data_IF_607396820180
#
_entry.id   IF_607396820180
#
_cell.length_a   1.000
_cell.length_b   1.000
_cell.length_c   1.000
_cell.angle_alpha   90.00
_cell.angle_beta   90.00
_cell.angle_gamma   90.00
#
_symmetry.space_group_name_H-M   'P 1'
#
loop_
_entity.id
_entity.type
_entity.pdbx_description
1 polymer ?
#
# COMPACT_ATOMS: atom_id res chain seq x y z
N UNK A 1 -14.75 -39.69 -15.15
CA UNK A 1 -16.00 -38.94 -14.66
C UNK A 1 -15.35 -37.74 -12.89
N UNK A 2 -16.11 -36.87 -13.21
CA UNK A 2 -15.41 -35.54 -12.42
C UNK A 2 -16.35 -35.76 -10.88
N UNK A 3 -15.59 -36.12 -9.82
CA UNK A 3 -16.17 -35.75 -8.67
C UNK A 3 -16.36 -34.58 -7.96
N UNK A 4 -17.57 -34.16 -7.99
CA UNK A 4 -18.03 -32.67 -7.39
C UNK A 4 -17.60 -32.90 -5.44
N UNK A 5 -17.11 -32.36 -4.93
CA UNK A 5 -17.40 -31.95 -3.56
C UNK A 5 -17.69 -30.85 -3.07
N UNK A 6 -19.44 -30.68 -2.76
CA UNK A 6 -20.35 -29.85 -2.38
C UNK A 6 -19.73 -29.15 -0.68
N UNK A 7 -19.13 -27.93 -0.77
CA UNK A 7 -18.30 -27.48 0.35
C UNK A 7 -19.46 -26.76 0.88
N UNK A 8 -19.33 -26.89 2.48
CA UNK A 8 -20.19 -26.42 3.17
C UNK A 8 -20.77 -24.54 3.27
N UNK A 9 -21.46 -23.84 2.96
CA UNK A 9 -21.29 -22.54 2.80
C UNK A 9 -20.49 -22.34 4.38
N UNK A 10 -19.58 -21.46 4.14
CA UNK A 10 -19.14 -20.74 4.99
C UNK A 10 -17.61 -21.60 6.04
N UNK A 11 -17.50 -22.55 5.59
CA UNK A 11 -15.91 -23.33 5.62
C UNK A 11 -15.02 -23.01 5.72
N UNK A 12 -14.60 -21.83 4.84
CA UNK A 12 -12.92 -21.46 4.70
C UNK A 12 -13.59 -19.95 5.83
N UNK A 13 -14.44 -19.06 6.16
CA UNK A 13 -14.50 -18.79 7.24
C UNK A 13 -14.22 -19.04 8.48
N UNK A 14 -14.58 -20.69 8.92
CA UNK A 14 -14.70 -20.87 9.91
C UNK A 14 -12.91 -21.66 9.66
N UNK A 15 -12.49 -21.54 9.21
CA UNK A 15 -10.71 -22.55 8.78
C UNK A 15 -10.12 -21.11 9.09
N UNK A 16 -10.53 -19.64 8.50
CA UNK A 16 -9.84 -18.32 8.31
C UNK A 16 -9.70 -18.23 10.18
N UNK A 17 -11.09 -17.93 10.95
CA UNK A 17 -11.15 -17.81 11.93
C UNK A 17 -10.09 -18.65 13.03
N UNK A 18 -10.39 -20.16 12.78
CA UNK A 18 -9.71 -21.17 13.96
C UNK A 18 -8.36 -20.78 13.73
N UNK A 19 -8.07 -20.34 12.48
CA UNK A 19 -6.12 -19.92 12.43
C UNK A 19 -5.74 -18.70 13.18
N UNK A 20 -6.86 -17.70 12.25
CA UNK A 20 -6.92 -16.07 13.77
C UNK A 20 -7.08 -16.52 15.48
N UNK A 21 -7.44 -17.46 15.69
CA UNK A 21 -8.05 -17.77 17.34
C UNK A 21 -6.55 -18.61 18.14
N UNK A 22 -5.88 -19.32 16.91
CA UNK A 22 -4.26 -19.91 17.51
C UNK A 22 -2.99 -19.21 17.17
N UNK A 23 -3.38 -18.16 16.96
CA UNK A 23 -1.94 -17.17 17.05
C UNK A 23 -1.86 -17.18 17.98
N UNK A 24 -0.57 -17.17 18.62
CA UNK A 24 0.20 -17.19 20.07
C UNK A 24 0.69 -15.34 19.71
N UNK A 25 1.37 -14.91 18.81
CA UNK A 25 2.29 -13.95 17.95
C UNK A 25 3.11 -13.70 17.25
N UNK A 26 3.35 -12.86 16.83
CA UNK A 26 4.48 -12.89 15.45
C UNK A 26 5.35 -14.04 15.03
N UNK A 27 5.43 -14.34 14.23
CA UNK A 27 6.08 -15.18 13.74
C UNK A 27 7.68 -14.73 13.36
N UNK A 28 8.41 -15.98 13.74
CA UNK A 28 10.34 -15.68 13.59
C UNK A 28 10.41 -14.80 12.42
N UNK A 29 10.13 -15.54 11.51
CA UNK A 29 10.63 -14.25 10.57
C UNK A 29 10.03 -13.17 10.34
N UNK A 30 9.07 -12.55 11.18
CA UNK A 30 8.94 -11.14 10.93
C UNK A 30 9.06 -10.73 12.10
N UNK A 31 9.89 -11.08 13.38
CA UNK A 31 10.26 -10.63 14.18
C UNK A 31 12.17 -10.74 13.67
N UNK A 32 12.80 -11.15 12.59
CA UNK A 32 13.98 -11.13 12.73
C UNK A 32 13.90 -10.22 12.23
N UNK A 33 12.95 -9.97 10.78
CA UNK A 33 12.96 -8.62 9.69
C UNK A 33 12.74 -7.28 10.48
N UNK A 34 11.97 -7.03 11.56
CA UNK A 34 11.83 -6.21 12.61
C UNK A 34 12.92 -5.81 13.03
N UNK A 35 13.36 -6.68 13.69
CA UNK A 35 14.80 -6.43 14.62
C UNK A 35 16.03 -6.08 13.59
N UNK A 36 16.43 -6.66 12.34
CA UNK A 36 17.40 -6.04 11.05
C UNK A 36 16.79 -4.86 11.29
N UNK A 37 15.49 -4.35 10.37
CA UNK A 37 15.48 -3.41 9.86
C UNK A 37 14.98 -2.00 10.71
N UNK A 38 14.42 -2.54 11.38
CA UNK A 38 13.49 -1.12 12.17
C UNK A 38 14.75 -0.22 12.67
N UNK A 39 16.12 -0.30 13.47
CA UNK A 39 17.06 0.65 13.03
C UNK A 39 17.39 1.29 11.76
N UNK A 40 17.38 1.18 10.85
CA UNK A 40 17.18 1.28 9.63
C UNK A 40 16.03 2.20 9.56
N UNK A 41 14.79 1.88 9.39
CA UNK A 41 13.45 2.33 9.33
C UNK A 41 13.61 3.73 10.02
N UNK A 42 13.70 3.73 11.31
CA UNK A 42 14.02 4.62 12.42
C UNK A 42 14.72 5.94 11.84
N UNK A 43 16.00 5.44 11.12
CA UNK A 43 16.93 6.54 10.37
C UNK A 43 16.50 7.31 9.06
N UNK A 44 15.88 6.16 8.29
CA UNK A 44 15.48 6.48 6.98
C UNK A 44 14.18 6.34 6.89
N UNK A 45 13.23 6.44 7.27
CA UNK A 45 11.62 6.12 7.24
C UNK A 45 11.02 5.94 6.01
N UNK A 46 11.41 6.87 4.97
CA UNK A 46 11.25 6.76 3.39
C UNK A 46 11.49 5.19 3.27
N UNK A 47 12.72 4.75 3.38
CA UNK A 47 12.98 3.16 3.60
C UNK A 47 12.40 2.37 3.51
N UNK A 48 11.36 1.91 4.14
CA UNK A 48 10.27 1.17 4.77
C UNK A 48 9.43 1.18 3.57
N UNK A 49 9.31 2.39 2.70
CA UNK A 49 8.41 2.31 1.29
C UNK A 49 9.37 1.93 -0.02
N UNK A 50 10.34 1.61 -0.08
CA UNK A 50 11.14 1.23 -0.84
C UNK A 50 11.26 0.08 -1.72
N UNK A 51 10.77 -0.11 -2.74
CA UNK A 51 11.03 -1.63 -3.16
C UNK A 51 12.38 -2.28 -2.86
N UNK A 52 12.06 -3.45 -2.22
CA UNK A 52 13.74 -4.41 -2.81
C UNK A 52 14.35 -4.11 -4.04
N UNK A 53 15.28 -3.77 -4.58
CA UNK A 53 16.03 -3.37 -5.67
C UNK A 53 16.55 -4.88 -5.75
N UNK A 54 15.67 -5.26 -7.34
CA UNK A 54 15.44 -6.80 -7.97
C UNK A 54 16.36 -7.58 -7.19
N UNK A 55 16.13 -8.45 -6.00
CA UNK A 55 17.14 -9.23 -5.54
C UNK A 55 17.01 -10.38 -6.38
N UNK A 56 18.11 -11.16 -6.85
CA UNK A 56 18.38 -12.44 -7.26
C UNK A 56 17.07 -13.40 -7.01
N UNK A 57 16.93 -13.88 -7.56
CA UNK A 57 15.66 -14.80 -7.69
C UNK A 57 16.49 -16.17 -6.85
N UNK A 58 17.43 -16.60 -6.07
CA UNK A 58 18.40 -16.93 -5.17
C UNK A 58 17.71 -16.56 -3.69
N UNK A 59 17.75 -15.33 -3.33
CA UNK A 59 17.36 -14.89 -2.55
C UNK A 59 16.10 -14.94 -2.26
N UNK A 60 15.71 -15.38 -0.48
CA UNK A 60 14.62 -15.13 0.01
C UNK A 60 13.96 -13.54 -0.37
N UNK A 61 12.94 -13.16 -1.02
CA UNK A 61 12.84 -11.54 -0.65
C UNK A 61 13.06 -11.26 0.46
N UNK A 62 13.68 -10.25 1.38
CA UNK A 62 13.40 -9.94 2.85
C UNK A 62 12.42 -9.27 3.23
N UNK A 63 11.63 -8.62 2.59
CA UNK A 63 10.13 -7.45 2.68
C UNK A 63 9.19 -9.02 2.33
N UNK A 64 8.40 -8.79 3.49
CA UNK A 64 7.10 -9.53 3.23
C UNK A 64 6.07 -8.45 2.89
N UNK A 65 6.03 -8.73 1.60
CA UNK A 65 4.93 -8.21 1.09
C UNK A 65 3.16 -7.41 1.84
N UNK A 66 3.33 -8.50 2.66
CA UNK A 66 2.35 -8.06 3.99
C UNK A 66 2.51 -6.92 4.28
N UNK A 67 3.36 -6.57 5.07
CA UNK A 67 3.22 -5.93 5.82
C UNK A 67 3.37 -4.01 4.70
N UNK A 68 3.81 -3.91 3.70
CA UNK A 68 3.59 -3.20 2.70
C UNK A 68 2.08 -2.68 2.16
N UNK A 69 1.63 -4.15 1.76
CA UNK A 69 0.02 -3.88 1.67
C UNK A 69 -0.80 -3.16 2.74
N UNK A 70 -0.78 -3.36 3.94
CA UNK A 70 -1.16 -3.04 5.50
C UNK A 70 -0.98 -1.58 5.74
N UNK A 71 0.09 -1.32 5.47
CA UNK A 71 0.85 0.07 5.69
C UNK A 71 0.04 1.09 4.62
N UNK A 72 -0.28 0.32 3.48
CA UNK A 72 -0.44 1.42 2.14
C UNK A 72 -1.85 1.20 2.44
N UNK A 73 -2.68 0.87 2.53
CA UNK A 73 -3.96 0.63 2.58
C UNK A 73 -3.83 1.66 4.53
N UNK A 74 -3.60 1.77 5.49
CA UNK A 74 -3.65 2.50 6.67
C UNK A 74 -3.09 4.08 6.00
N UNK A 75 -2.29 3.92 5.62
CA UNK A 75 -1.76 5.36 4.56
C UNK A 75 -2.73 6.05 3.77
N UNK A 76 -3.61 5.38 2.69
CA UNK A 76 -4.44 6.11 2.22
C UNK A 76 -5.75 6.46 2.65
N UNK A 77 -6.06 5.50 3.91
CA UNK A 77 -7.23 6.08 4.81
C UNK A 77 -6.35 7.29 5.40
N UNK A 78 -5.19 7.45 6.41
CA UNK A 78 -5.16 8.66 6.91
C UNK A 78 -4.68 9.72 6.03
N UNK A 79 -3.99 9.73 4.52
CA UNK A 79 -3.97 10.66 3.87
C UNK A 79 -5.16 10.97 3.49
N UNK A 80 -6.60 10.25 3.05
CA UNK A 80 -7.74 10.85 2.68
C UNK A 80 -8.14 11.50 3.91
N UNK A 81 -8.10 11.18 4.83
CA UNK A 81 -8.61 12.24 6.41
C UNK A 81 -7.87 13.04 5.78
N UNK A 82 -6.57 13.43 6.04
CA UNK A 82 -6.50 14.66 6.16
C UNK A 82 -6.28 15.77 5.13
N UNK A 83 -6.60 15.69 3.82
CA UNK A 83 -7.16 15.66 2.75
C UNK A 83 -8.47 16.43 2.60
N UNK A 84 -9.30 16.25 3.58
CA UNK A 84 -10.49 16.58 3.70
C UNK A 84 -11.75 15.41 3.25
N UNK A 85 -10.97 14.08 2.64
CA UNK A 85 -11.59 12.83 1.96
C UNK A 85 -12.59 13.23 1.01
N UNK A 86 -12.26 13.22 -0.06
CA UNK A 86 -12.64 13.46 -1.42
C UNK A 86 -12.93 11.98 -1.88
N UNK A 87 -14.27 12.17 -2.49
CA UNK A 87 -15.03 10.86 -3.07
C UNK A 87 -13.89 9.55 -3.58
N UNK A 88 -14.10 8.84 -3.27
CA UNK A 88 -13.28 7.78 -3.78
C UNK A 88 -13.20 7.74 -5.81
N UNK A 89 -14.31 8.09 -6.20
CA UNK A 89 -14.18 8.26 -7.78
C UNK A 89 -13.03 9.32 -8.08
N UNK A 90 -13.05 10.74 -7.39
CA UNK A 90 -12.00 11.27 -7.88
C UNK A 90 -10.67 10.99 -7.18
N UNK A 91 -10.59 10.09 -6.70
CA UNK A 91 -9.34 10.00 -5.96
C UNK A 91 -8.76 9.10 -7.06
N UNK A 92 -10.00 8.08 -7.91
CA UNK A 92 -9.20 6.81 -8.84
C UNK A 92 -9.48 7.58 -9.63
N UNK A 93 -9.60 8.55 -10.11
CA UNK A 93 -9.24 9.20 -11.15
C UNK A 93 -8.59 10.42 -11.30
N UNK A 94 -7.99 10.57 -10.29
CA UNK A 94 -6.37 11.07 -10.10
C UNK A 94 -5.51 10.05 -10.19
N UNK A 95 -5.72 9.42 -8.98
CA UNK A 95 -4.58 7.88 -9.32
C UNK A 95 -4.40 7.57 -10.96
N UNK A 96 -5.40 7.13 -11.26
CA UNK A 96 -5.79 6.37 -13.06
C UNK A 96 -4.92 7.46 -14.06
N UNK A 97 -5.17 8.92 -13.96
CA UNK A 97 -4.19 9.82 -14.32
C UNK A 97 -2.59 10.03 -14.56
N UNK A 98 -2.63 9.87 -13.29
CA UNK A 98 -1.09 10.17 -12.92
C UNK A 98 -0.43 8.95 -13.36
N UNK A 99 -0.70 7.49 -12.48
CA UNK A 99 0.16 6.70 -12.52
C UNK A 99 0.01 5.33 -13.64
N UNK A 100 -1.10 5.74 -14.09
CA UNK A 100 -1.42 4.12 -15.58
C UNK A 100 -1.91 3.03 -14.63
N UNK A 101 -1.90 2.64 -13.46
CA UNK A 101 -1.80 1.75 -12.94
C UNK A 101 -3.41 0.61 -13.34
N UNK A 102 -4.39 0.84 -13.36
CA UNK A 102 -5.43 0.27 -13.29
C UNK A 102 -5.66 0.90 -15.05
N UNK A 103 -6.03 -0.90 -15.80
CA UNK A 103 -6.14 -0.42 -17.17
C UNK A 103 -7.77 0.71 -17.41
N UNK A 104 -8.49 0.78 -16.49
CA UNK A 104 -9.83 1.61 -16.40
C UNK A 104 -9.70 2.33 -15.59
N UNK A 105 -11.21 3.50 -15.44
CA UNK A 105 -11.24 4.46 -13.93
C UNK A 105 -12.07 3.34 -13.17
N UNK A 106 -12.22 2.10 -13.82
CA UNK A 106 -13.51 1.53 -12.46
C UNK A 106 -12.53 0.34 -12.11
N UNK A 107 -11.60 -0.17 -12.34
CA UNK A 107 -10.79 -0.78 -11.77
C UNK A 107 -10.08 -0.50 -11.07
N UNK A 108 -9.99 1.15 -11.25
CA UNK A 108 -8.97 1.69 -10.34
C UNK A 108 -10.12 2.26 -9.07
N UNK A 109 -11.14 2.50 -9.16
CA UNK A 109 -12.06 2.88 -8.35
C UNK A 109 -12.39 1.34 -7.04
N UNK A 110 -12.69 0.47 -8.08
CA UNK A 110 -12.64 -0.79 -7.22
C UNK A 110 -11.40 -1.28 -6.60
N UNK A 111 -10.46 -0.74 -6.72
CA UNK A 111 -9.13 -1.02 -6.26
C UNK A 111 -8.98 -0.34 -5.12
N UNK A 112 -9.14 0.82 -5.28
CA UNK A 112 -8.96 1.93 -3.91
C UNK A 112 -10.33 1.87 -3.34
N UNK A 113 -11.61 1.29 -3.61
CA UNK A 113 -12.86 0.72 -1.88
C UNK A 113 -12.37 -0.49 -1.50
N UNK A 114 -11.43 -1.34 -2.07
CA UNK A 114 -10.53 -2.57 -1.52
C UNK A 114 -9.77 -2.20 -0.60
N UNK A 115 -8.71 -1.12 -0.97
CA UNK A 115 -8.00 -0.60 -0.21
C UNK A 115 -8.37 0.45 1.23
N UNK A 116 -8.99 0.97 0.65
CA UNK A 116 -9.76 1.56 1.84
C UNK A 116 -10.48 0.88 2.87
N UNK A 117 -11.42 0.16 2.33
CA UNK A 117 -12.40 -0.79 3.40
C UNK A 117 -11.05 -1.48 3.85
N UNK A 118 -10.04 -2.34 3.64
CA UNK A 118 -8.85 -2.86 4.56
C UNK A 118 -8.57 -1.81 5.01
N UNK A 119 -8.12 -0.60 4.85
CA UNK A 119 -7.09 0.18 5.61
C UNK A 119 -7.95 0.40 6.98
N UNK A 120 -9.33 0.85 7.36
CA UNK A 120 -10.14 0.86 8.05
C UNK A 120 -10.25 -0.52 8.83
N UNK A 121 -10.02 -1.55 8.41
CA UNK A 121 -10.25 -2.71 9.06
C UNK A 121 -8.49 -2.41 9.98
N UNK A 122 -7.36 -2.61 9.39
CA UNK A 122 -6.21 -2.57 10.16
C UNK A 122 -5.93 -1.06 11.19
N UNK A 123 -6.37 -0.44 10.64
CA UNK A 123 -6.97 0.84 12.10
C UNK A 123 -7.55 0.39 12.95
N UNK A 124 -9.01 -0.42 12.83
CA UNK A 124 -9.76 -0.86 13.92
C UNK A 124 -8.55 -1.72 14.19
N UNK A 125 -7.65 -2.72 13.91
CA UNK A 125 -6.80 -3.45 14.64
C UNK A 125 -6.13 -2.87 15.96
N UNK A 126 -5.38 -1.91 15.35
CA UNK A 126 -4.53 -0.75 15.73
C UNK A 126 -5.18 -0.09 17.10
N UNK A 127 -6.19 -0.34 16.79
CA UNK A 127 -7.22 0.65 18.31
C UNK A 127 -7.50 -0.10 18.71
N UNK A 128 -7.22 -1.57 18.87
CA UNK A 128 -7.67 -2.39 19.72
C UNK A 128 -6.73 -3.53 20.30
N UNK A 129 -5.15 -3.19 19.97
CA UNK A 129 -4.40 -4.50 20.29
C UNK A 129 -3.31 -3.27 20.31
N UNK A 130 -2.94 -1.78 19.72
CA UNK A 130 -1.78 -0.80 19.72
C UNK A 130 -1.94 -0.55 18.24
N UNK A 131 -1.13 0.65 17.98
CA UNK A 131 -0.31 1.27 16.79
C UNK A 131 0.38 0.44 15.81
N UNK A 132 1.37 -0.45 16.95
CA UNK A 132 2.44 -1.19 16.22
C UNK A 132 1.94 -2.18 16.01
N UNK A 133 0.82 -3.24 15.61
CA UNK A 133 0.04 -4.15 15.47
C UNK A 133 0.04 -5.01 14.29
N UNK A 134 0.15 -3.99 13.24
CA UNK A 134 0.54 -4.45 11.85
C UNK A 134 1.64 -4.83 11.58
N UNK A 135 2.72 -4.45 12.14
CA UNK A 135 4.40 -4.61 11.75
C UNK A 135 4.29 -5.99 12.07
N UNK A 136 3.68 -6.49 13.15
CA UNK A 136 4.19 -7.80 13.98
C UNK A 136 3.30 -8.84 13.43
N UNK A 137 2.16 -8.63 13.04
CA UNK A 137 0.62 -9.56 12.62
C UNK A 137 1.10 -10.88 11.84
N UNK A 138 2.59 -10.93 11.22
CA UNK A 138 3.63 -12.30 10.97
C UNK A 138 3.27 -11.92 9.42
N UNK A 139 3.67 -13.75 9.05
CA UNK A 139 2.85 -13.73 7.30
C UNK A 139 2.63 -14.87 7.24
N UNK A 140 2.40 -15.66 8.20
CA UNK A 140 1.99 -16.91 8.55
C UNK A 140 0.68 -16.82 8.00
N UNK A 141 -0.31 -15.68 8.13
CA UNK A 141 -1.21 -16.00 7.77
C UNK A 141 -1.65 -14.85 6.49
N UNK A 142 -2.11 -15.38 5.59
CA UNK A 142 -2.04 -14.71 4.40
C UNK A 142 -3.63 -12.86 4.19
N UNK A 143 -3.13 -12.01 3.56
CA UNK A 143 -3.76 -10.67 3.74
C UNK A 143 -5.79 -11.79 3.88
N UNK A 144 -5.89 -12.14 3.40
CA UNK A 144 -7.15 -12.34 3.02
C UNK A 144 -8.12 -13.09 4.20
N UNK A 145 -7.05 -13.70 5.15
CA UNK A 145 -7.41 -13.82 6.61
C UNK A 145 -7.53 -12.51 8.01
N UNK A 146 -6.88 -11.89 7.30
CA UNK A 146 -7.64 -10.63 7.93
C UNK A 146 -8.72 -9.55 7.81
N UNK A 147 -8.63 -9.55 6.21
CA UNK A 147 -9.35 -8.87 6.04
C UNK A 147 -10.93 -9.41 5.53
N UNK A 148 -10.79 -10.81 5.59
CA UNK A 148 -12.27 -11.35 5.40
C UNK A 148 -13.01 -11.81 7.34
N UNK A 149 -12.20 -11.83 7.98
CA UNK A 149 -12.71 -12.50 9.17
C UNK A 149 -12.92 -11.15 10.11
N UNK A 150 -11.84 -9.71 9.99
CA UNK A 150 -12.08 -8.63 10.41
C UNK A 150 -13.13 -7.52 9.69
N UNK A 151 -14.70 -8.34 9.64
CA UNK A 151 -15.73 -7.19 9.45
C UNK A 151 -15.74 -6.62 10.23
N UNK A 152 -16.24 -5.39 10.00
CA UNK A 152 -16.74 -3.82 11.40
C UNK A 152 -17.56 -4.95 12.34
N UNK A 153 -16.57 -4.71 13.51
CA UNK A 153 -17.81 -5.13 14.64
C UNK A 153 -18.65 -6.34 14.97
N UNK A 154 -17.91 -7.57 14.12
CA UNK A 154 -18.90 -8.94 14.76
C UNK A 154 -18.34 -9.79 15.90
N UNK A 155 -19.19 -10.15 16.47
CA UNK A 155 -18.93 -10.84 17.41
C UNK A 155 -17.70 -12.06 17.20
N UNK A 156 -17.51 -12.52 16.15
CA UNK A 156 -16.32 -12.93 15.03
C UNK A 156 -14.70 -11.97 15.52
N UNK A 157 -15.16 -10.72 15.21
CA UNK A 157 -14.14 -9.70 15.40
C UNK A 157 -13.79 -9.62 16.68
N UNK A 158 -14.77 -9.41 17.90
CA UNK A 158 -14.45 -9.43 19.27
C UNK A 158 -14.31 -10.20 19.74
N UNK A 159 -14.18 -11.27 19.38
CA UNK A 159 -13.80 -12.77 19.73
C UNK A 159 -12.09 -12.78 19.12
N UNK A 160 -11.64 -12.76 18.43
CA UNK A 160 -10.60 -12.56 17.72
C UNK A 160 -9.97 -11.41 18.63
N UNK A 161 -10.11 -10.48 18.75
CA UNK A 161 -9.53 -9.16 19.55
C UNK A 161 -9.74 -9.72 20.66
N UNK A 162 -10.53 -10.31 21.61
CA UNK A 162 -10.62 -10.98 22.82
C UNK A 162 -9.16 -11.71 23.65
N UNK A 163 -9.14 -12.90 22.08
CA UNK A 163 -7.63 -13.63 22.49
C UNK A 163 -6.66 -13.13 22.17
N UNK A 164 -6.18 -12.10 21.33
CA UNK A 164 -4.98 -11.58 20.72
C UNK A 164 -4.70 -10.90 21.97
N UNK A 165 -5.42 -10.18 22.57
CA UNK A 165 -5.09 -9.39 23.92
C UNK A 165 -4.57 -10.07 25.00
N UNK A 166 -4.70 -11.51 25.04
CA UNK A 166 -4.53 -11.97 25.75
C UNK A 166 -2.76 -12.97 25.53
N UNK A 167 -2.16 -12.70 24.20
CA UNK A 167 -0.84 -13.34 23.84
C UNK A 167 0.14 -11.65 24.07
N UNK A 168 1.09 -12.36 22.70
CA UNK A 168 2.01 -11.72 23.10
C UNK A 168 2.16 -10.17 22.18
N UNK A 169 1.13 -10.06 21.30
CA UNK A 169 0.91 -9.27 20.57
C UNK A 169 0.57 -7.14 21.14
N UNK A 170 -0.06 -7.18 21.72
CA UNK A 170 -0.01 -6.34 22.60
C UNK A 170 1.86 -5.48 22.58
N UNK A 171 2.33 -6.14 23.43
CA UNK A 171 3.56 -5.77 23.75
C UNK A 171 4.30 -5.54 22.81
N UNK A 172 4.73 -6.41 21.49
CA UNK A 172 5.18 -6.12 20.31
C UNK A 172 4.72 -4.73 19.93
N UNK A 173 3.01 -4.60 19.59
CA UNK A 173 2.39 -3.82 19.12
C UNK A 173 2.88 -2.11 19.86
N UNK A 174 3.35 -2.39 21.35
CA UNK A 174 4.12 -1.04 21.89
C UNK A 174 5.41 -0.79 21.60
N UNK A 175 5.86 -1.96 21.59
CA UNK A 175 7.26 -1.83 21.13
C UNK A 175 7.71 -0.90 19.77
N UNK A 176 6.56 -1.59 18.72
CA UNK A 176 7.04 -0.77 17.72
C UNK A 176 5.36 0.09 17.08
N UNK A 177 4.99 0.49 17.82
CA UNK A 177 4.43 1.59 17.61
C UNK A 177 5.01 3.03 17.24
N UNK A 178 5.58 3.47 17.88
CA UNK A 178 6.78 4.91 17.89
C UNK A 178 7.45 4.55 16.05
N UNK A 179 8.17 3.17 15.88
CA UNK A 179 8.11 3.34 14.38
C UNK A 179 7.13 3.26 13.58
N UNK A 180 5.94 3.04 13.79
CA UNK A 180 4.43 3.05 12.62
C UNK A 180 4.36 4.60 12.21
N UNK A 181 4.47 4.93 13.66
CA UNK A 181 4.09 6.61 13.30
C UNK A 181 4.89 7.24 12.37
N UNK A 182 6.55 7.15 12.81
CA UNK A 182 7.78 7.80 12.14
C UNK A 182 7.38 7.27 10.42
N UNK A 183 7.16 5.92 10.28
CA UNK A 183 7.32 5.59 9.14
C UNK A 183 6.05 5.78 8.11
N UNK A 184 4.59 5.80 8.57
CA UNK A 184 3.10 6.40 7.96
C UNK A 184 4.01 7.94 7.91
N UNK A 185 4.07 8.72 8.79
CA UNK A 185 3.87 10.12 8.92
C UNK A 185 4.68 10.45 8.08
N UNK A 186 6.16 10.32 7.63
CA UNK A 186 7.68 10.28 7.27
C UNK A 186 6.28 10.48 5.60
N UNK A 187 6.10 9.68 5.21
CA UNK A 187 5.04 8.82 3.77
C UNK A 187 3.92 9.90 3.57
N UNK A 188 3.01 10.29 4.77
CA UNK A 188 1.92 11.39 4.74
C UNK A 188 2.82 12.80 4.16
N UNK A 189 3.85 13.12 4.77
CA UNK A 189 4.57 14.65 4.68
C UNK A 189 4.98 14.45 3.34
N UNK A 190 5.70 13.19 2.70
CA UNK A 190 6.34 13.22 1.36
C UNK A 190 5.01 13.31 -0.28
N UNK A 191 3.99 12.78 0.59
CA UNK A 191 2.95 12.84 -0.60
C UNK A 191 1.80 14.31 -0.59
N UNK A 192 2.07 14.82 0.78
CA UNK A 192 1.39 16.48 0.56
C UNK A 192 2.62 17.53 0.03
N UNK A 193 3.60 16.73 -0.07
CA UNK A 193 4.99 17.73 -0.71
C UNK A 193 4.63 17.40 -2.32
N UNK A 194 4.05 16.43 -2.81
CA UNK A 194 3.91 16.47 -4.43
C UNK A 194 2.57 16.80 -4.18
N UNK A 195 1.66 17.14 -4.04
CA UNK A 195 0.40 17.71 -4.26
C UNK A 195 0.59 19.21 -4.57
N UNK A 196 1.57 19.83 -3.83
CA UNK A 196 1.60 21.23 -3.68
C UNK A 196 2.34 21.73 -5.00
N UNK A 197 3.07 20.58 -5.92
CA UNK A 197 3.64 21.12 -7.10
C UNK A 197 2.33 21.95 -7.88
N UNK A 198 3.06 23.17 -8.50
CA UNK A 198 1.47 23.65 -9.24
C UNK A 198 1.71 22.49 -10.11
N UNK A 199 0.82 21.90 -11.18
CA UNK A 199 0.70 21.29 -12.13
C UNK A 199 0.70 22.88 -13.10
N UNK A 200 2.44 22.71 -13.87
CA UNK A 200 2.87 23.57 -14.52
C UNK A 200 1.48 23.49 -15.71
N UNK A 201 1.08 25.14 -15.36
CA UNK A 201 -0.03 25.17 -16.10
C UNK A 201 0.42 24.98 -18.04
N UNK A 202 0.05 23.96 -18.56
CA UNK A 202 0.29 24.11 -19.95
C UNK A 202 0.03 25.57 -20.09
N UNK A 203 0.48 26.72 -20.36
CA UNK A 203 0.21 27.93 -20.92
C UNK A 203 0.30 26.76 -22.47
N UNK A 204 -0.84 26.83 -22.91
CA UNK A 204 -1.06 26.72 -24.41
C UNK A 204 -0.30 28.03 -24.75
N UNK A 205 1.19 27.90 -24.64
CA UNK A 205 1.45 28.29 -26.16
C UNK A 205 0.93 28.12 -27.20
N UNK A 206 -0.09 28.91 -27.49
CA UNK A 206 -0.46 29.58 -28.83
C UNK A 206 0.37 29.61 -29.79
N UNK A 207 1.02 28.90 -30.15
CA UNK A 207 2.07 29.25 -31.53
C UNK A 207 1.31 30.49 -31.81
N UNK A 208 2.43 31.58 -32.10
CA UNK A 208 2.24 32.15 -32.64
C UNK A 208 2.23 31.95 -34.24
N UNK A 209 1.11 31.54 -34.94
CA UNK A 209 1.25 30.96 -36.42
C UNK A 209 2.33 31.70 -36.91
N UNK A 210 3.52 30.66 -36.44
CA UNK A 210 4.68 30.99 -37.23
C UNK A 210 4.77 30.10 -38.80
N UNK A 211 4.08 30.54 -39.84
CA UNK A 211 4.29 29.63 -40.78
C UNK A 211 5.77 28.92 -40.91
N UNK A 212 5.59 27.61 -40.87
CA UNK A 212 7.12 26.87 -40.48
C UNK A 212 7.44 26.75 -41.75
N UNK A 213 8.79 27.35 -41.51
CA UNK A 213 9.65 26.70 -42.66
C UNK A 213 10.55 25.52 -42.51
N UNK A 214 10.26 24.21 -42.91
CA UNK A 214 11.24 23.17 -43.03
C UNK A 214 12.77 23.61 -43.13
N UNK A 215 13.63 23.63 -42.46
CA UNK A 215 14.87 23.43 -42.22
C UNK A 215 15.52 22.02 -41.91
N UNK A 216 15.74 21.24 -43.31
CA UNK A 216 16.22 20.12 -43.41
C UNK A 216 17.92 20.24 -42.96
N UNK A 217 18.19 19.39 -42.13
CA UNK A 217 19.73 18.48 -42.08
C UNK A 217 19.95 18.24 -43.39
N UNK A 218 21.68 18.09 -42.55
CA UNK A 218 22.66 17.98 -43.91
C UNK A 218 22.51 16.61 -44.38
N UNK A 219 21.59 15.89 -43.98
CA UNK A 219 20.79 14.69 -44.52
C UNK A 219 19.39 14.71 -45.24
N UNK A 220 19.02 15.77 -45.35
CA UNK A 220 17.80 15.82 -45.41
C UNK A 220 16.25 15.20 -44.81
N UNK A 221 16.88 14.76 -43.52
CA UNK A 221 15.69 14.23 -43.06
C UNK A 221 14.98 15.24 -41.58
N UNK A 222 13.94 15.57 -41.78
CA UNK A 222 13.18 16.04 -40.32
C UNK A 222 13.04 15.10 -39.51
N UNK A 223 13.64 16.07 -38.05
CA UNK A 223 12.90 14.36 -36.46
C UNK A 223 12.54 16.20 -35.51
N UNK A 224 11.12 15.56 -35.19
CA UNK A 224 10.88 16.33 -33.91
C UNK A 224 11.62 15.75 -32.53
N UNK A 225 12.72 16.74 -32.28
CA UNK A 225 12.97 16.03 -30.91
C UNK A 225 11.97 16.54 -29.97
N UNK A 226 11.23 15.54 -28.95
CA UNK A 226 11.14 15.47 -27.61
C UNK A 226 11.90 15.15 -26.69
N UNK A 227 11.89 16.53 -25.68
CA UNK A 227 12.44 16.66 -24.67
C UNK A 227 11.23 16.29 -23.07
N UNK A 228 11.54 15.06 -22.79
CA UNK A 228 10.43 14.99 -21.33
C UNK A 228 11.80 14.72 -20.12
N UNK A 229 11.30 15.50 -19.08
CA UNK A 229 12.11 15.58 -17.71
C UNK A 229 11.92 14.30 -16.89
N UNK A 230 13.18 14.16 -16.80
CA UNK A 230 13.61 12.70 -15.90
C UNK A 230 13.08 12.13 -14.79
N UNK A 231 12.28 13.61 -13.82
CA UNK A 231 11.79 12.84 -12.65
C UNK A 231 10.83 12.30 -11.97
N UNK A 232 10.05 11.60 -13.34
CA UNK A 232 8.95 11.10 -13.21
C UNK A 232 9.08 9.68 -13.67
N UNK A 233 10.45 9.29 -14.61
CA UNK A 233 10.91 8.07 -14.65
C UNK A 233 11.37 6.76 -13.95
N UNK A 234 11.71 7.56 -12.52
CA UNK A 234 12.57 6.74 -11.58
C UNK A 234 11.50 6.47 -10.58
N UNK A 235 9.92 6.63 -10.26
CA UNK A 235 8.88 6.33 -9.18
C UNK A 235 8.43 5.30 -10.00
N UNK A 236 8.51 4.58 -11.29
CA UNK A 236 7.16 4.31 -11.95
C UNK A 236 7.55 2.85 -12.49
N UNK A 237 8.82 2.39 -13.03
CA UNK A 237 9.35 1.22 -13.40
C UNK A 237 8.53 0.10 -12.99
N UNK A 238 7.36 0.00 -13.35
CA UNK A 238 6.45 -1.84 -13.11
C UNK A 238 6.57 -2.71 -14.39
N UNK A 239 7.76 -3.23 -14.86
CA UNK A 239 7.25 -4.57 -15.40
C UNK A 239 8.13 -5.11 -15.34
#
# INVERSE_FOLDING_TARGET
MVEFTIKEKGHQDKARLKKLLKLQGPDQKTLSLLEDKAADWCRHPLSFWQRPVAVPADYPNPFTPEAHIRYSCILLVEYRDEIGRPSVEETALDLHNAIGFCRDVAEAQNTLEMMISAGHKYKQLENHLGAGVCFVLGTELGETCWTKVLTKSTKKFDSVITELRHTVFPQFAEIYGPLRALVVNAKLEELKTIQHVPTPTTHVWTEPQQSGALVPDHFGNFTMQTYLPSALDELFRWE
#
